data_IF_362089342337
#
_entry.id   IF_362089342337
#
_cell.length_a   1.000
_cell.length_b   1.000
_cell.length_c   1.000
_cell.angle_alpha   90.00
_cell.angle_beta   90.00
_cell.angle_gamma   90.00
#
_symmetry.space_group_name_H-M   'P 1'
#
loop_
_entity.id
_entity.type
_entity.pdbx_description
1 polymer ?
#
# COMPACT_ATOMS: atom_id res chain seq x y z
N UNK A 1 -22.01 22.85 -1.64
CA UNK A 1 -23.10 22.81 -2.47
C UNK A 1 -23.19 24.06 -3.53
N UNK A 2 -22.99 25.51 -3.14
CA UNK A 2 -23.79 26.14 -4.33
C UNK A 2 -22.90 26.25 -5.87
N UNK A 3 -21.75 26.20 -6.17
CA UNK A 3 -21.17 26.34 -7.26
C UNK A 3 -21.40 25.27 -8.32
N UNK A 4 -21.56 23.85 -7.92
CA UNK A 4 -21.65 23.12 -9.16
C UNK A 4 -23.15 22.77 -9.80
N UNK A 5 -23.41 23.36 -8.89
CA UNK A 5 -25.55 23.19 -9.31
C UNK A 5 -25.49 24.51 -10.10
N UNK A 6 -25.25 25.66 -10.49
CA UNK A 6 -25.17 27.17 -11.21
C UNK A 6 -25.42 26.72 -13.06
N UNK A 7 -24.50 25.26 -13.36
CA UNK A 7 -24.58 24.67 -14.43
C UNK A 7 -25.41 23.81 -15.29
N UNK A 8 -26.37 23.47 -13.91
CA UNK A 8 -26.90 22.20 -14.25
C UNK A 8 -28.32 22.44 -14.08
N UNK A 9 -29.21 23.40 -14.84
CA UNK A 9 -30.56 23.61 -15.16
C UNK A 9 -31.57 22.54 -14.47
N UNK A 10 -31.17 21.04 -15.31
CA UNK A 10 -32.35 20.57 -15.38
C UNK A 10 -32.34 19.78 -14.26
N UNK A 11 -31.31 19.16 -13.54
CA UNK A 11 -30.78 19.03 -11.58
C UNK A 11 -31.40 20.02 -11.03
N UNK A 12 -31.36 20.85 -11.12
CA UNK A 12 -31.48 22.46 -10.26
C UNK A 12 -33.42 21.64 -10.26
N UNK A 13 -33.83 21.99 -11.34
CA UNK A 13 -35.16 22.29 -11.69
C UNK A 13 -36.42 20.39 -11.03
N UNK A 14 -35.36 19.42 -11.56
CA UNK A 14 -35.61 18.06 -10.59
C UNK A 14 -35.67 18.19 -8.70
N UNK A 15 -34.86 18.93 -8.48
CA UNK A 15 -34.04 19.04 -7.39
C UNK A 15 -35.33 20.20 -6.24
N UNK A 16 -35.91 20.96 -7.22
CA UNK A 16 -36.72 21.92 -6.90
C UNK A 16 -38.05 21.40 -6.74
N UNK A 17 -38.32 20.62 -7.45
CA UNK A 17 -39.78 19.56 -7.61
C UNK A 17 -40.15 18.63 -6.75
N UNK A 18 -38.57 18.39 -5.90
CA UNK A 18 -38.75 17.16 -4.96
C UNK A 18 -38.31 15.79 -5.39
N UNK A 19 -38.11 15.70 -6.62
CA UNK A 19 -38.41 14.74 -7.34
C UNK A 19 -36.65 13.87 -7.29
N UNK A 20 -35.66 14.63 -7.01
CA UNK A 20 -34.68 14.35 -6.10
C UNK A 20 -33.70 14.40 -5.13
N UNK A 21 -32.80 13.72 -4.37
CA UNK A 21 -32.33 13.24 -3.12
C UNK A 21 -31.03 14.51 -3.36
N UNK A 22 -31.00 14.90 -2.23
CA UNK A 22 -29.58 15.62 -2.15
C UNK A 22 -28.59 14.61 -2.68
N UNK A 23 -28.55 13.29 -2.27
CA UNK A 23 -27.25 12.12 -2.04
C UNK A 23 -27.38 12.08 -4.50
N UNK A 24 -28.58 12.43 -4.82
CA UNK A 24 -29.02 11.93 -6.18
C UNK A 24 -28.10 13.49 -7.08
N UNK A 25 -28.44 14.75 -5.96
CA UNK A 25 -28.20 15.34 -6.90
C UNK A 25 -26.15 16.16 -6.97
N UNK A 26 -26.00 15.20 -5.58
CA UNK A 26 -24.40 14.96 -5.43
C UNK A 26 -23.79 14.39 -6.38
N UNK A 27 -24.24 13.26 -6.39
CA UNK A 27 -24.04 12.06 -7.53
C UNK A 27 -23.98 12.73 -9.13
N UNK A 28 -24.54 13.11 -9.42
CA UNK A 28 -24.89 14.05 -10.52
C UNK A 28 -23.51 14.87 -10.86
N UNK A 29 -24.04 15.97 -9.88
CA UNK A 29 -22.56 16.96 -9.96
C UNK A 29 -21.26 16.44 -9.98
N UNK A 30 -20.75 15.32 -8.99
CA UNK A 30 -19.23 14.72 -9.14
C UNK A 30 -19.32 13.98 -10.32
N UNK A 31 -20.55 13.35 -11.15
CA UNK A 31 -20.63 12.89 -12.03
C UNK A 31 -20.20 13.39 -13.61
N UNK A 32 -21.09 14.36 -12.84
CA UNK A 32 -20.60 15.65 -14.59
C UNK A 32 -19.11 16.43 -14.41
N UNK A 33 -18.37 16.69 -13.24
CA UNK A 33 -17.42 17.48 -13.09
C UNK A 33 -16.18 15.98 -13.40
N UNK A 34 -17.00 14.89 -13.20
CA UNK A 34 -15.80 13.56 -13.38
C UNK A 34 -15.72 13.08 -14.96
N UNK A 35 -16.91 13.72 -15.86
CA UNK A 35 -17.08 13.38 -17.38
C UNK A 35 -16.05 14.62 -17.49
N UNK A 36 -16.43 15.85 -17.26
CA UNK A 36 -15.49 17.24 -17.74
C UNK A 36 -14.00 16.99 -17.53
N UNK A 37 -13.58 16.59 -16.19
CA UNK A 37 -12.26 15.85 -16.69
C UNK A 37 -11.51 15.42 -16.89
N UNK A 38 -12.23 14.32 -18.01
CA UNK A 38 -11.94 13.20 -18.49
C UNK A 38 -11.39 13.96 -20.30
N UNK A 39 -11.96 15.10 -20.73
CA UNK A 39 -11.92 15.38 -21.83
C UNK A 39 -10.14 16.44 -21.72
N UNK A 40 -9.52 15.84 -22.51
CA UNK A 40 -8.01 16.52 -22.51
C UNK A 40 -8.39 17.76 -23.58
N UNK A 41 -9.53 18.40 -24.50
CA UNK A 41 -10.28 19.23 -24.91
C UNK A 41 -11.01 20.14 -24.67
N UNK A 42 -11.15 19.62 -22.96
CA UNK A 42 -12.36 20.09 -22.34
C UNK A 42 -13.93 20.05 -22.94
N UNK A 43 -14.86 19.50 -21.97
CA UNK A 43 -16.58 19.11 -22.18
C UNK A 43 -17.41 20.62 -22.95
N UNK A 44 -18.03 20.34 -23.94
CA UNK A 44 -18.81 21.42 -24.30
C UNK A 44 -20.23 22.06 -24.01
N UNK A 45 -20.61 23.01 -23.51
CA UNK A 45 -22.05 23.43 -22.76
C UNK A 45 -23.08 21.96 -23.01
N UNK A 46 -23.49 22.04 -24.94
CA UNK A 46 -24.02 21.04 -25.21
C UNK A 46 -24.00 19.49 -24.99
N UNK A 47 -22.63 19.02 -24.83
CA UNK A 47 -22.16 17.87 -24.24
C UNK A 47 -22.66 17.87 -22.87
N UNK A 48 -22.60 18.85 -21.91
CA UNK A 48 -22.63 18.40 -20.57
C UNK A 48 -24.15 18.45 -20.79
N UNK A 49 -24.83 18.77 -21.14
CA UNK A 49 -26.54 18.84 -20.92
C UNK A 49 -26.99 17.46 -21.53
N UNK A 50 -26.03 17.20 -22.17
CA UNK A 50 -26.46 15.34 -23.22
C UNK A 50 -26.04 14.34 -21.61
N UNK A 51 -24.56 14.95 -21.37
CA UNK A 51 -24.57 13.94 -20.28
C UNK A 51 -25.34 14.08 -18.70
N UNK A 52 -25.78 14.80 -18.88
CA UNK A 52 -26.66 15.60 -17.26
C UNK A 52 -27.76 15.07 -17.85
N UNK A 53 -28.51 14.94 -18.84
CA UNK A 53 -29.83 14.06 -19.36
C UNK A 53 -29.61 12.78 -19.43
N UNK A 54 -28.32 11.87 -19.27
CA UNK A 54 -28.68 10.57 -19.42
C UNK A 54 -28.26 10.20 -17.87
N UNK A 55 -27.49 10.78 -17.19
CA UNK A 55 -27.71 10.58 -15.58
C UNK A 55 -28.81 10.49 -14.78
N UNK A 56 -29.40 11.41 -15.37
CA UNK A 56 -31.22 11.76 -14.64
C UNK A 56 -31.90 10.96 -15.54
N UNK A 57 -31.40 10.54 -16.43
CA UNK A 57 -32.39 9.46 -16.90
C UNK A 57 -32.76 8.27 -16.58
N UNK A 58 -30.65 7.91 -15.76
CA UNK A 58 -31.12 6.92 -14.98
C UNK A 58 -31.26 6.73 -13.00
N UNK A 59 -31.27 8.32 -12.83
CA UNK A 59 -31.55 8.63 -11.28
C UNK A 59 -33.79 8.39 -11.55
N UNK A 60 -34.18 8.76 -12.59
CA UNK A 60 -35.73 8.71 -12.92
C UNK A 60 -35.86 7.32 -13.01
N UNK A 61 -35.48 6.20 -13.81
CA UNK A 61 -35.16 4.94 -13.58
C UNK A 61 -34.87 4.32 -12.70
N UNK A 62 -34.92 4.76 -11.35
CA UNK A 62 -34.20 4.63 -10.02
C UNK A 62 -32.81 3.92 -9.64
N UNK A 63 -32.14 4.20 -10.39
CA UNK A 63 -30.74 3.95 -9.87
C UNK A 63 -30.26 4.88 -8.76
N UNK A 64 -29.53 4.02 -8.00
CA UNK A 64 -29.37 4.65 -6.54
C UNK A 64 -27.96 5.43 -6.78
N UNK A 65 -27.52 6.22 -5.81
CA UNK A 65 -26.47 7.27 -6.10
C UNK A 65 -24.97 6.60 -6.97
N UNK A 66 -24.64 5.57 -6.15
CA UNK A 66 -23.26 4.70 -6.10
C UNK A 66 -23.62 4.10 -7.45
N UNK A 67 -24.77 4.19 -8.35
CA UNK A 67 -24.93 3.44 -9.60
C UNK A 67 -24.99 4.25 -10.87
N UNK A 68 -25.15 5.47 -10.50
CA UNK A 68 -25.29 6.98 -11.18
C UNK A 68 -23.59 7.67 -11.48
N UNK A 69 -22.95 7.42 -9.82
CA UNK A 69 -21.24 7.14 -10.01
C UNK A 69 -20.48 6.52 -11.16
N UNK A 70 -20.97 5.30 -11.36
CA UNK A 70 -20.59 4.34 -12.21
C UNK A 70 -21.33 4.00 -13.47
N UNK A 71 -22.08 4.89 -13.84
CA UNK A 71 -22.97 4.90 -14.76
C UNK A 71 -21.90 6.53 -15.59
N UNK A 72 -21.70 7.65 -14.79
CA UNK A 72 -20.54 8.36 -14.66
C UNK A 72 -19.38 8.32 -15.12
N UNK A 73 -18.75 7.44 -14.44
CA UNK A 73 -17.28 7.24 -14.64
C UNK A 73 -17.24 5.85 -15.89
N UNK A 74 -18.46 5.27 -16.57
CA UNK A 74 -18.46 4.75 -17.89
C UNK A 74 -18.68 5.58 -19.09
N UNK A 75 -18.80 6.79 -18.99
CA UNK A 75 -19.41 7.83 -20.03
C UNK A 75 -18.12 8.91 -19.82
N UNK A 76 -17.00 9.16 -18.62
CA UNK A 76 -15.77 10.10 -18.92
C UNK A 76 -14.56 8.85 -19.32
N UNK A 77 -14.40 7.74 -19.53
CA UNK A 77 -14.06 6.46 -20.02
C UNK A 77 -14.62 6.84 -21.75
N UNK A 78 -15.37 6.61 -22.02
CA UNK A 78 -15.82 6.52 -23.31
C UNK A 78 -15.33 8.18 -23.70
N UNK A 79 -14.82 9.53 -23.48
CA UNK A 79 -15.19 10.79 -23.40
C UNK A 79 -13.33 10.67 -23.81
N UNK A 80 -13.12 10.29 -22.07
CA UNK A 80 -11.25 9.67 -22.61
C UNK A 80 -10.93 9.08 -23.99
N UNK A 81 -11.37 8.04 -24.04
CA UNK A 81 -11.27 7.43 -25.50
C UNK A 81 -11.15 8.31 -26.52
N UNK A 82 -12.23 8.61 -27.17
CA UNK A 82 -12.90 9.80 -27.90
C UNK A 82 -11.55 10.99 -28.18
N UNK A 83 -11.21 11.76 -27.54
CA UNK A 83 -10.68 12.96 -26.97
C UNK A 83 -8.81 12.45 -27.11
N UNK A 84 -8.80 11.54 -26.39
CA UNK A 84 -7.49 11.46 -25.79
C UNK A 84 -7.19 11.41 -24.49
N UNK A 85 -6.81 10.55 -23.71
CA UNK A 85 -6.62 10.62 -21.89
C UNK A 85 -6.90 9.28 -21.40
N UNK A 86 -5.92 8.64 -20.64
CA UNK A 86 -6.12 7.80 -19.89
C UNK A 86 -7.24 8.03 -19.44
N UNK A 87 -8.22 7.10 -18.36
CA UNK A 87 -9.14 6.99 -17.92
C UNK A 87 -8.45 7.37 -16.76
N UNK A 88 -9.07 7.80 -15.70
CA UNK A 88 -8.13 8.20 -13.62
C UNK A 88 -7.92 6.86 -13.28
N UNK A 89 -8.34 6.03 -13.83
CA UNK A 89 -7.88 4.30 -13.22
C UNK A 89 -6.38 4.23 -13.44
N UNK A 90 -5.60 4.68 -14.79
CA UNK A 90 -4.80 4.25 -15.61
C UNK A 90 -4.16 5.60 -15.43
N UNK A 91 -4.56 6.60 -15.28
CA UNK A 91 -3.78 7.83 -15.33
C UNK A 91 -2.69 7.78 -14.06
N UNK A 92 -1.72 7.73 -14.46
CA UNK A 92 -0.25 7.95 -13.50
C UNK A 92 0.16 8.59 -12.84
N UNK A 93 -0.24 10.32 -13.76
CA UNK A 93 -0.37 11.41 -12.89
C UNK A 93 -0.76 11.95 -11.67
N UNK A 94 -1.94 11.05 -11.36
CA UNK A 94 -2.72 11.39 -10.21
C UNK A 94 -2.52 10.39 -8.98
N UNK A 95 -1.33 9.58 -9.42
CA UNK A 95 -1.04 8.51 -8.20
C UNK A 95 -0.26 9.48 -6.61
N UNK A 96 -0.60 9.51 -6.17
CA UNK A 96 -0.33 9.95 -4.71
C UNK A 96 -0.04 8.81 -3.36
N UNK A 97 1.40 9.10 -2.72
CA UNK A 97 1.24 8.15 -1.49
C UNK A 97 1.89 9.09 -0.26
N UNK A 98 1.00 9.40 0.51
CA UNK A 98 1.70 10.32 1.37
C UNK A 98 1.47 9.58 3.07
N UNK A 99 2.48 9.62 3.81
CA UNK A 99 2.51 9.33 5.31
C UNK A 99 3.29 10.06 6.09
N UNK A 100 2.85 10.12 7.13
CA UNK A 100 2.93 10.67 8.63
C UNK A 100 3.34 9.80 9.55
N UNK A 101 4.64 10.24 10.45
CA UNK A 101 4.86 9.60 11.73
C UNK A 101 3.73 9.57 12.91
N UNK A 102 2.94 9.22 13.56
CA UNK A 102 2.09 9.48 14.55
C UNK A 102 2.58 8.61 16.14
N UNK A 103 2.98 9.51 16.85
CA UNK A 103 2.69 8.44 18.16
C UNK A 103 3.83 7.18 17.66
N UNK A 104 4.82 6.95 17.09
CA UNK A 104 5.53 6.18 16.37
C UNK A 104 5.20 5.02 15.83
N UNK A 105 3.99 5.53 15.26
CA UNK A 105 3.65 4.41 14.00
C UNK A 105 3.27 5.76 12.63
N UNK A 106 3.51 4.31 11.84
CA UNK A 106 3.86 4.97 10.80
C UNK A 106 1.88 4.76 10.03
N UNK A 107 1.49 5.74 9.86
CA UNK A 107 0.13 6.05 8.97
C UNK A 107 0.17 7.01 8.25
N UNK A 108 -0.54 6.30 6.34
CA UNK A 108 -0.19 6.47 5.69
C UNK A 108 -1.07 6.33 4.81
N UNK A 109 -1.62 7.56 3.73
CA UNK A 109 -2.51 7.27 2.10
C UNK A 109 -2.47 6.94 1.30
N UNK A 110 -2.77 6.05 0.29
CA UNK A 110 -2.33 6.30 -1.27
C UNK A 110 -3.83 5.88 -2.12
N UNK A 111 -3.62 7.21 -3.42
CA UNK A 111 -4.15 6.81 -4.21
C UNK A 111 -3.62 6.52 -5.60
N UNK A 112 -3.77 5.22 -6.40
CA UNK A 112 -2.78 4.74 -7.33
C UNK A 112 -3.76 4.16 -8.42
N UNK A 113 -3.13 4.58 -9.28
CA UNK A 113 -3.50 3.24 -10.75
C UNK A 113 -3.86 2.02 -10.58
N UNK A 114 -4.63 1.80 -11.86
CA UNK A 114 -5.32 0.15 -11.49
C UNK A 114 -3.90 -0.85 -11.93
N UNK A 115 -3.05 0.03 -12.39
CA UNK A 115 -1.62 -1.17 -12.69
C UNK A 115 -0.86 -1.45 -11.00
N UNK A 116 -0.81 -0.41 -10.74
CA UNK A 116 -0.36 -0.57 -9.03
C UNK A 116 -1.24 -0.70 -7.73
N UNK A 117 -2.42 -0.75 -7.75
CA UNK A 117 -3.38 -1.01 -7.32
C UNK A 117 -3.56 -2.76 -7.27
N UNK A 118 -3.60 -3.46 -8.20
CA UNK A 118 -3.59 -4.79 -8.77
C UNK A 118 -2.27 -5.67 -8.41
N UNK A 119 -1.03 -4.81 -8.32
CA UNK A 119 -0.31 -5.04 -8.10
C UNK A 119 0.24 -5.40 -6.81
N UNK A 120 -0.41 -4.40 -5.77
CA UNK A 120 -0.80 -4.16 -4.37
C UNK A 120 -1.94 -5.44 -4.45
N UNK A 121 -2.77 -5.53 -4.55
CA UNK A 121 -4.16 -6.15 -4.18
C UNK A 121 -2.93 -8.01 -4.43
N UNK A 122 -2.60 -8.43 -5.61
CA UNK A 122 -2.04 -9.35 -6.23
C UNK A 122 -0.83 -10.05 -4.96
N UNK A 123 -0.05 -8.91 -4.49
CA UNK A 123 1.55 -9.14 -3.29
C UNK A 123 0.66 -8.98 -2.00
N UNK A 124 -0.29 -8.60 -1.82
CA UNK A 124 -0.93 -8.78 -0.42
C UNK A 124 -2.00 -10.00 -0.24
N UNK A 125 -2.47 -10.54 -1.37
CA UNK A 125 -3.37 -11.24 -1.43
C UNK A 125 -2.36 -12.92 -1.15
N UNK A 126 -1.55 -13.06 -1.50
CA UNK A 126 -0.67 -13.95 -1.50
C UNK A 126 -0.30 -14.44 0.18
N UNK A 127 -0.08 -12.90 0.66
CA UNK A 127 0.42 -13.24 2.32
C UNK A 127 -0.49 -13.12 3.20
N UNK A 128 -1.52 -12.97 2.85
CA UNK A 128 -3.00 -12.45 4.07
C UNK A 128 -4.06 -13.64 4.36
N UNK A 129 -3.21 -14.81 3.44
CA UNK A 129 -4.11 -16.11 3.69
C UNK A 129 -4.00 -16.48 5.42
N UNK A 130 -5.18 -16.57 6.04
CA UNK A 130 -5.55 -16.81 7.76
C UNK A 130 -4.65 -18.23 7.95
N UNK A 131 -3.88 -18.51 8.85
CA UNK A 131 -3.29 -19.06 9.50
C UNK A 131 -4.16 -20.11 10.87
N UNK A 132 -4.15 -21.51 10.95
CA UNK A 132 -5.34 -21.62 11.68
C UNK A 132 -4.31 -22.03 12.92
N UNK A 133 -4.57 -22.29 14.11
CA UNK A 133 -3.91 -22.67 15.40
C UNK A 133 -3.84 -24.57 15.36
N UNK A 134 -2.21 -24.59 15.76
CA UNK A 134 -2.20 -25.96 15.80
C UNK A 134 -3.37 -26.71 16.39
N UNK A 135 -4.22 -26.22 16.72
CA UNK A 135 -5.33 -26.63 17.67
C UNK A 135 -6.35 -27.56 16.52
N UNK A 136 -6.51 -26.65 15.22
CA UNK A 136 -7.25 -26.25 14.33
C UNK A 136 -8.21 -25.45 14.44
N UNK A 137 -8.50 -24.15 15.41
CA UNK A 137 -9.01 -23.24 15.85
C UNK A 137 -8.65 -22.30 14.50
N UNK A 138 -9.56 -20.96 14.32
CA UNK A 138 -8.83 -20.02 13.53
C UNK A 138 -8.33 -19.42 13.50
N UNK A 139 -7.28 -18.64 12.70
CA UNK A 139 -6.26 -17.72 13.35
C UNK A 139 -6.97 -16.25 14.08
N UNK A 140 -6.59 -16.55 15.07
CA UNK A 140 -6.81 -14.83 16.36
C UNK A 140 -6.96 -13.57 15.69
N UNK A 141 -6.18 -13.43 14.68
CA UNK A 141 -6.13 -12.00 13.67
C UNK A 141 -7.09 -12.13 13.39
N UNK A 142 -7.27 -10.02 13.17
CA UNK A 142 -8.22 -9.85 12.64
C UNK A 142 -7.85 -9.76 11.02
N UNK A 143 -8.91 -9.54 10.50
CA UNK A 143 -8.56 -9.55 8.39
C UNK A 143 -7.32 -8.38 8.28
N UNK A 144 -7.63 -7.32 8.98
CA UNK A 144 -6.73 -6.20 8.86
C UNK A 144 -5.46 -6.85 9.18
N UNK A 145 -5.27 -7.04 10.55
CA UNK A 145 -3.72 -7.34 11.29
C UNK A 145 -3.01 -8.58 10.26
N UNK A 146 -3.63 -9.65 9.47
CA UNK A 146 -3.42 -10.06 8.67
C UNK A 146 -2.69 -9.89 7.41
N UNK A 147 -3.60 -8.22 7.06
CA UNK A 147 -3.21 -7.82 5.89
C UNK A 147 -2.06 -7.03 6.57
N UNK A 148 -1.88 -6.04 7.63
CA UNK A 148 -0.49 -5.71 7.94
C UNK A 148 1.06 -6.72 8.26
N UNK A 149 0.05 -7.75 8.57
CA UNK A 149 1.33 -8.96 8.42
C UNK A 149 2.13 -9.08 7.03
N UNK A 150 0.81 -9.07 5.95
CA UNK A 150 1.07 -9.33 5.13
C UNK A 150 2.04 -8.40 4.56
N UNK A 151 1.36 -7.13 4.70
CA UNK A 151 2.60 -6.38 4.08
C UNK A 151 4.08 -5.86 4.77
N UNK A 152 4.47 -6.64 5.98
CA UNK A 152 6.03 -6.76 6.36
C UNK A 152 6.31 -7.99 5.78
N UNK A 153 5.81 -8.75 5.28
CA UNK A 153 6.50 -9.89 4.30
C UNK A 153 6.72 -9.14 2.92
N UNK A 154 5.90 -8.54 2.19
CA UNK A 154 5.89 -7.77 1.24
C UNK A 154 7.24 -6.92 0.76
N UNK A 155 7.76 -6.12 1.81
CA UNK A 155 8.45 -5.41 2.83
C UNK A 155 10.02 -5.90 2.62
N UNK A 156 9.92 -7.45 3.20
CA UNK A 156 11.02 -8.23 3.80
C UNK A 156 11.67 -8.57 1.76
N UNK A 157 10.74 -9.12 1.33
CA UNK A 157 10.74 -10.33 0.33
C UNK A 157 11.35 -9.47 -1.04
N UNK A 158 10.21 -7.72 -1.27
CA UNK A 158 10.48 -7.40 -1.96
C UNK A 158 11.61 -6.07 -2.25
N UNK A 159 12.56 -6.31 -1.26
CA UNK A 159 14.18 -6.11 -1.13
C UNK A 159 15.20 -6.77 -0.98
N UNK A 160 14.20 -8.51 -1.80
CA UNK A 160 15.41 -9.12 -1.78
C UNK A 160 14.90 -10.29 -2.51
N UNK A 161 15.04 -10.38 -4.37
CA UNK A 161 15.07 -11.92 -4.36
C UNK A 161 14.66 -11.58 -5.88
N UNK A 162 15.40 -10.91 -7.00
CA UNK A 162 15.36 -11.27 -8.13
C UNK A 162 16.71 -11.83 -8.67
N UNK A 163 16.96 -13.25 -8.98
CA UNK A 163 18.26 -13.46 -9.52
C UNK A 163 17.78 -12.94 -11.15
N UNK A 164 17.24 -11.78 -11.42
CA UNK A 164 17.40 -11.02 -12.72
C UNK A 164 18.55 -10.04 -12.83
N UNK A 165 18.78 -9.41 -14.02
CA UNK A 165 20.19 -8.68 -14.41
C UNK A 165 19.75 -7.37 -13.57
N UNK A 166 18.81 -7.06 -12.75
CA UNK A 166 19.35 -5.86 -12.27
C UNK A 166 18.05 -5.67 -10.48
N UNK A 167 19.35 -6.21 -9.92
CA UNK A 167 19.05 -6.34 -8.17
C UNK A 167 18.39 -4.97 -7.96
N UNK A 168 17.34 -5.05 -7.88
CA UNK A 168 16.91 -4.14 -7.29
C UNK A 168 17.47 -3.75 -5.84
N UNK A 169 17.61 -2.58 -5.06
CA UNK A 169 18.53 -2.13 -3.57
C UNK A 169 17.44 -3.07 -2.49
N UNK A 170 18.32 -3.77 -1.42
CA UNK A 170 18.01 -4.03 -0.35
C UNK A 170 16.86 -2.99 0.46
N UNK A 171 16.33 -3.06 0.54
CA UNK A 171 15.79 -2.49 1.99
C UNK A 171 16.20 -3.23 3.36
N UNK A 172 16.84 -1.43 3.80
CA UNK A 172 17.26 -2.25 4.93
C UNK A 172 16.67 -1.38 6.23
N UNK A 173 16.79 -1.86 7.58
CA UNK A 173 16.55 -1.33 8.15
C UNK A 173 17.56 -0.66 9.27
N UNK A 174 18.02 0.54 9.70
CA UNK A 174 19.33 1.29 10.06
C UNK A 174 18.65 1.26 11.36
N UNK A 175 19.35 0.53 12.68
CA UNK A 175 19.58 1.09 14.12
C UNK A 175 20.77 1.29 14.65
N UNK A 176 20.56 2.93 14.99
CA UNK A 176 21.72 3.17 16.14
C UNK A 176 21.41 3.01 17.43
N UNK A 177 22.76 2.60 18.29
CA UNK A 177 22.57 2.46 19.52
C UNK A 177 23.97 2.97 20.30
N UNK A 178 23.67 4.11 20.83
CA UNK A 178 24.96 4.71 21.89
C UNK A 178 25.40 3.24 22.81
N UNK A 179 27.04 3.26 22.57
CA UNK A 179 27.49 2.48 23.65
C UNK A 179 27.87 2.85 24.61
N UNK A 180 27.25 4.33 25.32
CA UNK A 180 26.95 4.51 26.43
C UNK A 180 25.81 4.89 27.30
N UNK A 181 24.96 4.39 26.00
CA UNK A 181 23.36 4.25 26.49
C UNK A 181 22.68 3.43 25.37
N UNK A 182 22.84 2.24 25.81
CA UNK A 182 22.41 0.88 25.06
C UNK A 182 20.71 1.05 24.74
N UNK A 183 20.20 1.77 26.21
CA UNK A 183 18.30 1.76 25.92
C UNK A 183 18.35 2.72 25.17
N UNK A 184 18.76 3.55 24.15
CA UNK A 184 19.15 4.84 23.70
C UNK A 184 18.56 4.45 22.37
N UNK A 185 18.64 3.41 22.10
CA UNK A 185 18.83 2.96 20.63
C UNK A 185 17.57 3.22 20.13
N UNK A 186 17.90 3.64 18.68
CA UNK A 186 17.01 4.65 17.84
C UNK A 186 16.71 3.93 16.20
N UNK A 187 15.73 4.16 15.46
CA UNK A 187 15.73 3.65 13.87
C UNK A 187 15.38 5.43 13.49
N UNK A 188 16.41 4.91 12.32
CA UNK A 188 16.69 6.09 11.20
C UNK A 188 15.59 7.30 10.93
N UNK A 189 14.07 6.72 10.76
CA UNK A 189 13.29 7.64 10.35
C UNK A 189 12.03 7.23 11.30
N UNK A 190 12.00 6.32 12.40
CA UNK A 190 10.77 6.12 13.22
C UNK A 190 11.40 6.26 14.69
N UNK A 191 12.29 7.08 15.06
CA UNK A 191 12.96 7.33 15.98
C UNK A 191 12.98 6.19 17.22
N UNK A 192 13.15 6.82 18.61
CA UNK A 192 13.55 5.82 19.47
C UNK A 192 12.60 4.42 19.68
N UNK A 193 13.34 3.56 19.77
CA UNK A 193 13.18 2.43 20.25
C UNK A 193 13.26 1.31 21.39
N UNK A 194 12.21 0.44 21.77
CA UNK A 194 12.90 -0.11 23.27
C UNK A 194 13.97 -0.96 22.45
N UNK A 195 14.95 -1.09 23.90
CA UNK A 195 15.82 -2.02 24.06
C UNK A 195 15.64 -3.64 23.65
N UNK A 196 14.06 -4.20 24.04
CA UNK A 196 13.56 -5.36 23.29
C UNK A 196 13.03 -5.47 21.61
N UNK A 197 12.86 -4.69 21.46
CA UNK A 197 13.25 -4.24 20.06
C UNK A 197 14.43 -4.15 19.65
N UNK A 198 15.32 -3.55 19.84
CA UNK A 198 16.69 -3.63 19.58
C UNK A 198 17.60 -5.00 19.53
N UNK A 199 16.96 -5.63 20.29
CA UNK A 199 17.86 -7.02 20.68
C UNK A 199 17.10 -7.63 19.58
N UNK A 200 15.85 -7.84 19.37
CA UNK A 200 15.04 -8.71 18.28
C UNK A 200 15.73 -8.13 16.29
N UNK A 201 15.80 -6.77 16.55
CA UNK A 201 16.05 -6.45 14.90
C UNK A 201 17.61 -6.98 14.93
N UNK A 202 18.75 -6.85 15.84
CA UNK A 202 20.30 -7.38 16.08
C UNK A 202 20.16 -8.86 15.69
N UNK A 203 19.27 -9.99 15.79
CA UNK A 203 19.18 -11.39 15.06
C UNK A 203 19.68 -11.56 14.00
N UNK A 204 19.03 -10.55 13.42
CA UNK A 204 19.69 -11.07 11.31
C UNK A 204 20.21 -9.54 11.17
N UNK A 205 20.79 -9.37 12.02
CA UNK A 205 21.95 -7.65 11.51
C UNK A 205 22.79 -8.29 11.03
N UNK A 206 23.83 -7.33 10.25
CA UNK A 206 24.91 -6.99 10.19
C UNK A 206 25.23 -5.76 11.09
N UNK A 207 26.58 -6.09 11.76
CA UNK A 207 26.53 -4.94 13.12
C UNK A 207 28.19 -4.40 12.59
N UNK A 208 27.96 -2.96 12.89
CA UNK A 208 29.17 -2.43 12.26
C UNK A 208 29.57 -1.39 13.25
N UNK A 209 30.67 -1.40 14.29
CA UNK A 209 31.12 -0.36 15.24
C UNK A 209 31.95 1.17 14.81
N UNK A 210 31.32 1.88 15.38
CA UNK A 210 31.96 3.37 14.75
C UNK A 210 32.15 3.95 16.24
N UNK A 211 33.65 4.09 16.64
CA UNK A 211 34.20 5.33 17.77
C UNK A 211 34.03 6.65 17.21
N UNK A 212 33.24 7.03 17.57
CA UNK A 212 33.69 8.50 17.38
C UNK A 212 34.63 9.64 18.30
N UNK A 213 35.34 10.56 18.27
CA UNK A 213 35.69 11.34 19.28
C UNK A 213 35.00 12.23 20.08
N UNK A 214 35.56 13.22 20.60
CA UNK A 214 34.88 14.27 21.22
C UNK A 214 33.93 14.99 20.84
N UNK A 215 34.52 15.47 19.30
CA UNK A 215 33.92 16.10 18.25
C UNK A 215 32.76 15.36 17.53
N UNK A 216 32.70 13.96 17.37
CA UNK A 216 31.64 13.13 17.04
C UNK A 216 31.77 12.99 15.51
N UNK A 217 33.15 12.92 15.37
CA UNK A 217 33.98 12.48 14.18
C UNK A 217 34.54 10.69 14.35
N UNK A 218 34.08 10.28 13.27
CA UNK A 218 34.29 9.08 12.89
C UNK A 218 36.31 8.60 12.93
N UNK A 219 36.88 8.18 13.97
CA UNK A 219 38.39 7.98 14.41
C UNK A 219 38.47 6.29 14.07
N UNK A 220 37.34 5.69 14.45
CA UNK A 220 37.60 4.15 13.90
C UNK A 220 36.31 3.32 13.61
N UNK A 221 36.20 2.67 12.22
CA UNK A 221 35.18 1.98 12.20
C UNK A 221 35.41 0.41 12.30
N UNK A 222 34.86 -0.56 12.52
CA UNK A 222 34.91 -1.96 11.98
C UNK A 222 34.14 -2.41 11.01
N UNK A 223 34.86 -3.48 10.29
CA UNK A 223 33.99 -3.64 9.59
C UNK A 223 32.83 -4.65 9.25
N UNK A 224 32.01 -4.88 8.90
CA UNK A 224 30.44 -5.39 8.65
C UNK A 224 30.72 -6.69 9.40
N UNK A 225 30.05 -7.19 10.63
CA UNK A 225 30.27 -8.51 10.77
C UNK A 225 28.64 -8.70 11.24
N UNK A 226 28.04 -9.84 10.69
CA UNK A 226 26.83 -10.85 11.02
C UNK A 226 27.18 -11.63 11.92
N UNK A 227 26.60 -11.65 13.17
CA UNK A 227 26.40 -12.05 14.39
C UNK A 227 26.03 -13.66 14.33
N UNK A 228 24.91 -13.71 13.12
CA UNK A 228 24.41 -15.10 12.93
C UNK A 228 24.36 -15.60 11.30
N UNK A 229 25.19 -16.13 11.18
CA UNK A 229 25.81 -16.91 9.75
C UNK A 229 24.89 -17.41 8.92
N UNK A 230 24.46 -17.22 7.52
CA UNK A 230 23.31 -18.47 7.22
C UNK A 230 23.14 -19.78 8.16
N UNK A 231 24.81 -20.50 8.14
CA UNK A 231 25.28 -21.93 8.73
C UNK A 231 24.57 -21.42 10.13
N UNK A 232 25.06 -20.80 10.85
CA UNK A 232 24.60 -20.80 12.14
C UNK A 232 23.09 -20.91 12.67
N UNK A 233 22.51 -20.07 11.78
CA UNK A 233 21.30 -20.29 11.91
C UNK A 233 20.20 -21.68 11.15
N UNK A 234 21.36 -22.41 10.60
CA UNK A 234 20.67 -23.33 9.79
C UNK A 234 20.95 -24.14 11.28
N UNK A 235 22.20 -24.61 11.90
CA UNK A 235 22.26 -25.51 12.70
C UNK A 235 21.46 -24.94 13.83
N UNK A 236 21.01 -23.77 14.14
CA UNK A 236 20.00 -23.23 15.66
C UNK A 236 18.70 -24.22 15.16
N UNK A 237 18.44 -24.16 14.38
CA UNK A 237 16.73 -24.28 13.36
C UNK A 237 16.78 -25.89 13.43
N UNK A 238 18.17 -26.51 13.46
CA UNK A 238 18.03 -28.03 12.96
C UNK A 238 18.22 -28.33 15.08
N UNK A 239 18.71 -27.00 15.52
CA UNK A 239 19.12 -28.00 17.14
C UNK A 239 17.26 -27.88 17.67
N UNK A 240 16.81 -26.52 17.41
CA UNK A 240 15.50 -26.35 17.59
C UNK A 240 14.47 -27.26 17.46
N UNK A 241 14.52 -27.73 16.02
CA UNK A 241 13.47 -29.24 15.96
C UNK A 241 13.33 -30.34 16.98
N UNK A 242 14.19 -30.03 17.79
CA UNK A 242 14.62 -31.11 18.92
C UNK A 242 12.93 -30.44 19.86
N UNK A 243 12.52 -28.86 19.68
CA UNK A 243 11.46 -28.09 21.29
C UNK A 243 10.71 -27.79 20.30
N UNK A 244 9.92 -27.96 19.71
CA UNK A 244 8.26 -27.55 19.50
C UNK A 244 8.24 -27.16 17.63
N UNK A 245 7.55 -28.49 17.05
CA UNK A 245 7.22 -28.35 15.62
C UNK A 245 6.17 -27.27 15.91
N UNK A 246 6.04 -26.47 15.49
CA UNK A 246 4.90 -25.41 14.66
C UNK A 246 4.70 -24.38 14.64
N UNK A 247 5.60 -23.51 14.34
CA UNK A 247 5.95 -22.03 13.20
C UNK A 247 7.10 -21.94 12.61
N UNK A 248 6.48 -22.36 10.84
CA UNK A 248 7.38 -22.04 9.69
C UNK A 248 6.50 -20.81 9.81
N UNK A 249 7.24 -19.13 9.83
CA UNK A 249 7.67 -18.57 8.62
C UNK A 249 8.14 -19.07 7.58
N UNK A 250 6.94 -19.01 6.34
CA UNK A 250 7.65 -18.91 5.20
C UNK A 250 8.84 -18.39 4.49
N UNK A 251 9.98 -18.56 4.63
CA UNK A 251 10.80 -18.03 4.22
C UNK A 251 10.53 -17.00 3.03
N UNK A 252 11.15 -16.27 2.16
CA UNK A 252 10.95 -16.21 0.81
C UNK A 252 11.79 -17.74 -0.06
N UNK A 253 11.09 -17.99 -0.47
CA UNK A 253 11.40 -19.77 -0.86
C UNK A 253 12.71 -19.80 -1.81
N UNK A 254 14.04 -20.15 -0.94
CA UNK A 254 15.09 -21.19 -1.93
C UNK A 254 14.26 -22.01 -2.61
N UNK A 255 13.98 -21.79 -3.68
CA UNK A 255 13.86 -23.13 -4.66
C UNK A 255 15.24 -24.01 -4.63
N UNK A 256 14.83 -25.29 -4.72
CA UNK A 256 15.40 -26.19 -4.08
C UNK A 256 16.48 -26.80 -5.13
N UNK A 257 17.75 -26.72 -5.66
CA UNK A 257 18.40 -27.43 -6.25
C UNK A 257 18.53 -28.71 -6.46
N UNK A 258 18.01 -29.37 -7.78
CA UNK A 258 17.98 -30.74 -8.07
C UNK A 258 19.37 -31.38 -7.73
N UNK A 259 19.24 -32.24 -7.01
CA UNK A 259 20.31 -32.91 -6.28
C UNK A 259 20.17 -34.03 -7.22
N UNK A 260 20.36 -34.12 -9.01
CA UNK A 260 20.59 -34.99 -9.59
C UNK A 260 22.29 -35.80 -8.91
N UNK A 261 21.71 -36.91 -8.54
CA UNK A 261 22.55 -38.61 -8.42
C UNK A 261 23.15 -38.70 -9.57
N UNK A 262 24.72 -38.65 -9.04
CA UNK A 262 25.78 -39.80 -9.69
C UNK A 262 26.96 -40.42 -8.56
#
# INVERSE_FOLDING_TARGET
MGAGLSSLDRTTGYFRDGFLSTEHVDAIVKGITHIDDRSEVGVSAQERTDFESTLLSHVISGAPPTEVEKIARGLGNQIAADTGGPPPAEDPSLNSFDFKVEEGRLVGRFDVDAQIAEKLHSALGYWSKPRPQPDGSADPRSKTQIRADAFHQLLDCGGGGGDGLISAPRTEVNVSVPADHPNRASLEWMGPITEATAAMLACDSTISFITLDGQQVPIAMSPPKRLFSGLVRKAIIIRGESVSAGMGRAGCSEERGSAATT
#
